data_IF_284804548818
#
_entry.id   IF_284804548818
#
_cell.length_a   1.000
_cell.length_b   1.000
_cell.length_c   1.000
_cell.angle_alpha   90.00
_cell.angle_beta   90.00
_cell.angle_gamma   90.00
#
_symmetry.space_group_name_H-M   'P 1'
#
loop_
_entity.id
_entity.type
_entity.pdbx_description
1 polymer ?
#
# COMPACT_ATOMS: atom_id res chain seq x y z
N UNK A 1 35.35 45.16 10.97
CA UNK A 1 35.62 44.26 9.45
C UNK A 1 35.47 42.81 10.46
N UNK A 2 34.19 42.59 9.56
CA UNK A 2 33.98 41.14 9.64
C UNK A 2 34.46 39.90 9.32
N UNK A 3 34.90 38.88 9.82
CA UNK A 3 35.48 37.67 9.19
C UNK A 3 34.83 36.73 9.19
N UNK A 4 34.64 36.65 7.85
CA UNK A 4 34.03 35.62 6.67
C UNK A 4 34.55 34.10 7.24
N UNK A 5 34.19 33.23 8.34
CA UNK A 5 34.46 31.83 8.14
C UNK A 5 33.70 30.88 7.01
N UNK A 6 34.92 30.82 6.23
CA UNK A 6 34.67 29.84 4.73
C UNK A 6 34.61 28.53 5.61
N UNK A 7 33.90 27.71 5.74
CA UNK A 7 33.43 26.63 6.50
C UNK A 7 33.55 25.56 4.81
N UNK A 8 34.46 25.13 3.62
CA UNK A 8 34.23 24.37 3.06
C UNK A 8 33.91 23.07 3.57
N UNK A 9 32.78 22.74 3.69
CA UNK A 9 32.60 21.05 4.45
C UNK A 9 31.89 20.27 2.63
N UNK A 10 32.84 19.97 2.15
CA UNK A 10 33.24 18.60 1.09
C UNK A 10 32.51 17.38 2.24
N UNK A 11 31.41 17.59 2.13
CA UNK A 11 30.76 15.72 2.93
C UNK A 11 30.40 15.31 1.53
N UNK A 12 31.63 14.64 1.21
CA UNK A 12 31.32 13.31 0.34
C UNK A 12 29.77 12.68 -0.04
N UNK A 13 29.55 12.95 -1.53
CA UNK A 13 28.48 12.02 -1.97
C UNK A 13 29.06 10.61 -1.89
N UNK A 14 29.37 10.16 -1.07
CA UNK A 14 29.57 8.40 -0.87
C UNK A 14 28.77 7.93 -1.08
N UNK A 15 28.81 7.29 -2.25
CA UNK A 15 27.50 6.47 -2.94
C UNK A 15 27.27 5.21 -1.81
N UNK A 16 26.04 5.35 -0.62
CA UNK A 16 26.20 4.41 0.01
C UNK A 16 25.50 3.59 -0.63
N UNK A 17 25.84 2.80 -1.48
CA UNK A 17 25.52 1.36 -1.77
C UNK A 17 25.75 0.56 -0.56
N UNK A 18 24.69 0.96 0.68
CA UNK A 18 24.72 -0.41 1.54
C UNK A 18 23.23 -1.02 1.39
N UNK A 19 24.01 -1.93 0.93
CA UNK A 19 22.71 -3.40 1.18
C UNK A 19 22.57 -3.55 2.57
N UNK A 20 22.06 -3.85 3.29
CA UNK A 20 22.15 -4.58 4.37
C UNK A 20 21.79 -5.92 4.09
N UNK A 21 22.74 -7.03 4.20
CA UNK A 21 22.98 -8.23 4.09
C UNK A 21 21.85 -8.06 5.51
N UNK A 22 20.74 -9.09 4.99
CA UNK A 22 19.48 -9.10 6.23
C UNK A 22 18.45 -9.27 4.55
N UNK A 23 18.13 -10.08 3.92
CA UNK A 23 17.00 -10.53 3.09
C UNK A 23 15.91 -10.92 4.41
N UNK A 24 15.08 -9.81 4.81
CA UNK A 24 14.24 -10.59 5.66
C UNK A 24 13.11 -10.67 4.15
N UNK A 25 13.23 -11.89 3.92
CA UNK A 25 11.67 -12.24 2.72
C UNK A 25 10.59 -11.55 3.54
N UNK A 26 10.01 -11.00 2.57
CA UNK A 26 8.23 -10.61 2.48
C UNK A 26 7.48 -12.23 2.70
N UNK A 27 7.03 -11.77 3.81
CA UNK A 27 6.18 -12.99 4.05
C UNK A 27 5.13 -13.24 2.85
N UNK A 28 5.17 -14.41 2.53
CA UNK A 28 4.35 -15.53 2.37
C UNK A 28 2.95 -15.29 2.47
N UNK A 29 1.80 -14.14 2.68
CA UNK A 29 1.06 -14.74 3.43
C UNK A 29 -0.41 -15.69 2.45
N UNK A 30 -0.24 -16.95 3.09
CA UNK A 30 -1.49 -17.86 2.78
C UNK A 30 -2.36 -17.65 4.21
N UNK A 31 -3.40 -17.33 3.87
CA UNK A 31 -5.01 -17.53 5.05
C UNK A 31 -4.83 -16.33 6.03
N UNK A 32 -5.42 -16.26 7.58
CA UNK A 32 -6.05 -15.67 8.05
C UNK A 32 -4.69 -14.49 9.08
N UNK A 33 -3.42 -14.09 8.83
CA UNK A 33 -2.83 -13.50 9.49
C UNK A 33 -2.60 -12.27 9.57
N UNK A 34 -2.70 -10.81 10.35
CA UNK A 34 -2.57 -9.81 10.07
C UNK A 34 -1.92 -9.50 8.71
N UNK A 35 -2.30 -8.69 8.24
CA UNK A 35 -1.48 -7.98 6.75
C UNK A 35 -0.27 -6.87 7.54
N UNK A 36 0.94 -7.00 7.50
CA UNK A 36 1.72 -6.61 7.72
C UNK A 36 2.88 -6.54 7.17
N UNK A 37 3.16 -5.25 6.26
CA UNK A 37 4.52 -5.20 5.34
C UNK A 37 5.80 -5.23 6.18
N UNK A 38 5.87 -6.29 7.28
CA UNK A 38 6.98 -5.95 8.39
C UNK A 38 7.10 -4.78 9.02
N UNK A 39 8.44 -4.60 9.71
CA UNK A 39 9.34 -3.59 10.02
C UNK A 39 9.60 -2.78 9.20
N UNK A 40 9.32 -1.78 9.10
CA UNK A 40 9.69 -0.71 7.75
C UNK A 40 10.79 0.04 8.20
N UNK A 41 11.75 0.40 7.22
CA UNK A 41 13.36 1.77 7.27
C UNK A 41 12.03 2.88 7.81
N UNK A 42 12.89 3.35 9.23
CA UNK A 42 12.65 4.44 9.53
C UNK A 42 13.59 5.97 9.26
N UNK A 43 13.28 6.49 8.71
CA UNK A 43 14.20 7.57 9.09
C UNK A 43 13.81 8.91 9.46
N UNK A 44 14.44 9.11 10.76
CA UNK A 44 14.13 10.76 11.31
C UNK A 44 15.00 11.89 11.60
N UNK A 45 15.08 13.11 10.95
CA UNK A 45 15.75 14.29 11.36
C UNK A 45 14.68 15.16 11.65
N UNK A 46 14.28 14.97 12.80
CA UNK A 46 13.93 15.56 13.38
C UNK A 46 12.37 16.65 12.88
N UNK A 47 12.23 17.43 12.07
CA UNK A 47 11.03 18.20 11.38
C UNK A 47 10.40 17.31 10.01
N UNK A 48 10.96 16.24 9.84
CA UNK A 48 10.70 15.05 8.55
C UNK A 48 10.87 13.81 9.41
N UNK A 49 10.10 12.83 8.98
CA UNK A 49 9.84 11.49 9.23
C UNK A 49 9.95 10.69 8.02
N UNK A 50 10.99 10.05 7.74
CA UNK A 50 9.94 8.83 6.76
C UNK A 50 10.16 8.03 6.99
N UNK A 51 8.94 6.74 6.71
CA UNK A 51 8.72 5.39 7.18
C UNK A 51 8.38 5.03 5.28
N UNK A 52 9.53 3.23 4.97
CA UNK A 52 9.33 3.06 3.91
C UNK A 52 8.80 1.89 4.65
N UNK A 53 7.68 0.96 3.77
CA UNK A 53 7.43 -0.28 4.28
C UNK A 53 7.23 -1.10 2.28
N UNK A 54 7.72 -2.50 2.55
CA UNK A 54 7.26 -2.90 1.38
C UNK A 54 7.80 -4.55 1.50
N UNK A 55 6.75 -5.22 0.52
CA UNK A 55 7.14 -6.78 0.37
C UNK A 55 7.57 -7.24 -1.04
N UNK A 56 8.17 -8.08 -1.18
CA UNK A 56 9.08 -8.63 -2.42
C UNK A 56 8.33 -10.10 -2.44
N UNK A 57 7.78 -10.68 -3.54
CA UNK A 57 7.66 -12.13 -3.86
C UNK A 57 7.98 -12.73 -5.05
N UNK A 58 8.57 -13.71 -4.72
CA UNK A 58 8.28 -14.76 -6.45
C UNK A 58 7.85 -15.81 -5.82
N UNK A 59 7.34 -16.28 -7.31
CA UNK A 59 6.12 -17.23 -7.33
C UNK A 59 6.11 -18.13 -8.23
N UNK A 60 6.19 -19.49 -8.76
CA UNK A 60 6.32 -20.00 -9.30
C UNK A 60 5.42 -21.45 -9.57
N UNK A 61 4.53 -21.50 -10.74
CA UNK A 61 3.27 -22.05 -11.05
C UNK A 61 3.85 -23.52 -11.97
N UNK A 62 3.36 -24.40 -11.58
CA UNK A 62 3.99 -25.60 -12.33
C UNK A 62 2.78 -26.49 -12.63
N UNK A 63 2.39 -26.68 -13.93
CA UNK A 63 1.44 -27.69 -14.24
C UNK A 63 1.54 -29.06 -13.25
N UNK A 64 0.88 -29.93 -12.51
CA UNK A 64 0.99 -30.83 -11.54
C UNK A 64 0.55 -32.34 -12.24
N UNK A 65 -0.07 -32.04 -13.15
CA UNK A 65 -1.02 -33.58 -14.10
C UNK A 65 -0.90 -33.10 -15.38
N UNK A 66 -0.99 -34.27 -16.04
CA UNK A 66 -1.02 -34.53 -17.51
C UNK A 66 -2.47 -33.84 -17.87
N UNK A 67 -2.23 -32.96 -19.52
CA UNK A 67 -3.74 -32.99 -20.10
C UNK A 67 -4.83 -34.42 -19.97
N UNK A 68 -5.41 -33.97 -19.47
CA UNK A 68 -7.13 -34.98 -20.30
C UNK A 68 -6.82 -34.92 -21.38
N UNK A 69 -7.77 -35.81 -21.94
CA UNK A 69 -7.66 -36.21 -23.47
C UNK A 69 -9.38 -35.83 -23.72
N UNK A 70 -10.12 -36.01 -22.73
CA UNK A 70 -11.75 -35.25 -22.47
C UNK A 70 -11.99 -33.82 -22.60
N UNK A 71 -10.78 -33.00 -21.81
CA UNK A 71 -10.36 -31.78 -22.10
C UNK A 71 -9.58 -31.01 -23.48
N UNK A 72 -9.39 -31.86 -23.84
CA UNK A 72 -8.76 -31.58 -25.12
C UNK A 72 -9.06 -32.19 -26.63
N UNK A 73 -9.96 -32.96 -26.62
CA UNK A 73 -10.33 -33.97 -27.86
C UNK A 73 -11.69 -33.56 -28.24
N UNK A 74 -12.65 -32.81 -27.06
CA UNK A 74 -14.21 -32.84 -26.71
C UNK A 74 -14.65 -31.39 -27.94
N UNK A 75 -15.83 -31.34 -28.27
CA UNK A 75 -16.53 -30.24 -29.06
C UNK A 75 -16.16 -28.92 -28.27
N UNK A 76 -15.70 -27.99 -29.41
CA UNK A 76 -15.58 -26.74 -28.46
C UNK A 76 -14.49 -27.06 -27.44
N UNK A 77 -13.69 -27.85 -27.40
CA UNK A 77 -12.67 -28.18 -26.21
C UNK A 77 -11.76 -26.98 -26.17
N UNK A 78 -11.10 -26.96 -27.72
CA UNK A 78 -10.40 -25.80 -28.08
C UNK A 78 -10.62 -24.61 -27.73
N UNK A 79 -11.80 -23.62 -27.43
CA UNK A 79 -12.00 -22.40 -26.38
C UNK A 79 -12.09 -22.40 -25.32
N UNK A 80 -12.21 -23.57 -24.82
CA UNK A 80 -12.78 -23.68 -23.28
C UNK A 80 -11.34 -24.44 -22.07
N UNK A 81 -10.31 -25.01 -23.08
CA UNK A 81 -9.58 -25.66 -22.15
C UNK A 81 -8.41 -25.08 -22.63
N UNK A 82 -7.98 -23.95 -22.59
CA UNK A 82 -6.41 -23.19 -22.90
C UNK A 82 -5.47 -24.26 -22.02
N UNK A 83 -5.67 -24.44 -20.79
CA UNK A 83 -4.80 -24.69 -20.02
C UNK A 83 -4.14 -26.50 -19.93
N UNK A 84 -4.67 -27.07 -20.69
CA UNK A 84 -4.69 -28.59 -21.13
C UNK A 84 -4.47 -28.64 -22.66
N UNK A 85 -4.27 -27.74 -23.33
CA UNK A 85 -4.00 -27.87 -24.92
C UNK A 85 -2.76 -26.74 -24.87
N UNK A 86 -2.31 -26.28 -23.72
CA UNK A 86 -0.72 -25.63 -23.71
C UNK A 86 0.48 -25.75 -22.81
N UNK A 87 -0.54 -26.70 -22.07
CA UNK A 87 1.02 -26.97 -20.90
C UNK A 87 0.40 -28.44 -20.63
N UNK A 88 1.85 -29.09 -20.29
CA UNK A 88 2.31 -30.66 -19.78
C UNK A 88 2.52 -30.78 -18.43
N UNK A 89 2.52 -32.16 -17.75
CA UNK A 89 2.66 -32.07 -17.05
C UNK A 89 4.14 -31.84 -16.46
N UNK A 90 4.56 -30.83 -15.26
CA UNK A 90 5.72 -30.49 -14.79
C UNK A 90 6.04 -29.23 -15.86
N UNK A 91 5.10 -28.51 -16.70
CA UNK A 91 5.58 -27.29 -17.24
C UNK A 91 5.22 -26.02 -16.16
N UNK A 92 6.36 -24.52 -16.60
CA UNK A 92 6.17 -23.92 -16.02
C UNK A 92 5.33 -23.09 -16.53
N UNK A 93 3.98 -22.97 -16.42
CA UNK A 93 2.69 -22.01 -16.51
C UNK A 93 3.16 -20.58 -16.38
N UNK A 94 3.46 -20.16 -15.13
CA UNK A 94 3.76 -18.76 -14.47
C UNK A 94 4.96 -18.92 -13.60
N UNK A 95 5.62 -17.69 -13.64
CA UNK A 95 7.02 -17.20 -12.67
C UNK A 95 6.86 -15.81 -12.63
N UNK A 96 5.81 -15.33 -11.13
CA UNK A 96 6.02 -14.13 -11.07
C UNK A 96 6.97 -13.38 -10.35
N UNK A 97 7.56 -12.23 -10.31
CA UNK A 97 7.95 -11.46 -9.65
C UNK A 97 7.03 -10.13 -9.19
N UNK A 98 6.46 -10.11 -7.57
CA UNK A 98 5.58 -9.28 -7.05
C UNK A 98 6.32 -7.77 -5.73
N UNK A 99 5.70 -6.40 -6.46
CA UNK A 99 6.48 -5.88 -5.34
C UNK A 99 5.30 -4.66 -5.22
N UNK A 100 5.30 -4.38 -3.91
CA UNK A 100 4.75 -3.96 -3.28
C UNK A 100 5.55 -2.43 -1.90
N UNK A 101 5.16 -1.46 -2.81
CA UNK A 101 6.09 -0.12 -1.60
C UNK A 101 4.64 0.65 -1.29
N UNK A 102 5.49 1.16 0.16
CA UNK A 102 4.39 1.77 0.74
C UNK A 102 5.78 3.02 1.46
N UNK A 103 5.14 4.29 1.42
CA UNK A 103 5.84 5.64 1.54
C UNK A 103 5.55 6.86 2.85
N UNK A 104 5.39 6.47 3.85
CA UNK A 104 4.99 7.59 4.95
C UNK A 104 5.96 8.86 4.48
N UNK A 105 5.41 10.24 4.68
CA UNK A 105 6.51 11.57 4.50
C UNK A 105 5.74 11.96 6.04
N UNK A 106 6.39 12.62 6.83
CA UNK A 106 5.68 13.85 7.60
C UNK A 106 6.64 14.60 7.95
N UNK A 107 6.64 15.95 7.79
CA UNK A 107 7.04 16.97 7.70
C UNK A 107 6.28 17.94 8.49
N UNK A 108 6.43 18.51 10.31
CA UNK A 108 5.72 19.05 11.09
C UNK A 108 4.09 18.93 11.09
N UNK A 109 3.34 19.71 10.79
CA UNK A 109 1.62 19.29 10.86
C UNK A 109 1.47 18.62 9.43
N UNK A 110 2.16 18.21 8.46
CA UNK A 110 2.07 17.45 7.46
C UNK A 110 2.43 15.99 6.96
N UNK A 111 1.24 15.42 6.70
CA UNK A 111 1.70 14.46 5.99
C UNK A 111 1.43 14.43 4.62
N UNK A 112 2.01 12.68 3.95
CA UNK A 112 1.45 12.59 3.05
C UNK A 112 2.28 10.87 2.75
N UNK A 113 1.10 9.79 2.23
CA UNK A 113 1.48 8.88 1.98
C UNK A 113 1.11 8.41 0.33
N UNK A 114 1.92 7.57 -0.05
CA UNK A 114 2.03 7.16 -1.57
C UNK A 114 2.39 5.54 -1.62
N UNK A 115 1.99 4.67 -2.06
CA UNK A 115 1.85 2.84 -2.09
C UNK A 115 1.91 2.91 -3.37
N UNK A 116 2.29 2.22 -3.77
CA UNK A 116 2.28 1.27 -5.16
C UNK A 116 2.58 0.08 -5.49
N UNK A 117 2.22 -0.76 -6.30
CA UNK A 117 2.68 -2.21 -6.99
C UNK A 117 3.56 -2.01 -8.40
N UNK A 118 4.23 -3.35 -8.67
CA UNK A 118 4.84 -3.61 -9.74
C UNK A 118 4.77 -5.48 -9.56
N UNK A 119 4.38 -5.62 -11.16
CA UNK A 119 5.28 -6.91 -11.54
C UNK A 119 5.34 -7.36 -12.07
N UNK A 120 5.56 -8.70 -12.47
CA UNK A 120 6.65 -8.87 -13.86
C UNK A 120 6.44 -10.44 -14.04
N UNK A 121 5.63 -11.22 -14.90
CA UNK A 121 5.77 -12.72 -15.38
C UNK A 121 6.20 -13.05 -16.70
N UNK A 122 7.55 -13.12 -16.92
CA UNK A 122 8.22 -13.82 -18.26
C UNK A 122 7.77 -14.83 -18.59
N UNK A 123 7.60 -15.62 -17.86
CA UNK A 123 6.79 -17.04 -18.30
C UNK A 123 5.57 -16.96 -19.31
N UNK A 124 4.51 -16.11 -18.70
CA UNK A 124 3.25 -14.95 -19.87
C UNK A 124 3.26 -14.64 -20.76
N UNK A 125 4.47 -13.81 -20.72
CA UNK A 125 5.14 -12.66 -21.44
C UNK A 125 5.83 -13.40 -22.75
N UNK A 126 6.98 -14.29 -22.42
CA UNK A 126 8.35 -14.52 -23.17
C UNK A 126 7.37 -15.97 -23.93
N UNK A 127 7.43 -16.74 -23.31
CA UNK A 127 7.35 -18.43 -24.00
C UNK A 127 5.85 -18.54 -24.53
N UNK A 128 6.61 -18.84 -25.96
CA UNK A 128 5.72 -19.71 -26.65
C UNK A 128 4.60 -20.89 -26.44
N UNK A 129 3.32 -20.45 -26.23
CA UNK A 129 2.28 -22.14 -25.70
C UNK A 129 1.95 -22.51 -27.59
N UNK A 130 1.96 -23.78 -27.17
CA UNK A 130 1.46 -24.50 -28.41
C UNK A 130 -0.56 -24.08 -29.35
N UNK A 131 -0.93 -23.15 -28.17
CA UNK A 131 -2.80 -23.17 -28.67
C UNK A 131 -2.73 -21.83 -28.54
N UNK A 132 -2.34 -21.30 -27.55
CA UNK A 132 -2.59 -19.40 -27.11
C UNK A 132 -4.18 -19.66 -26.51
N UNK A 133 -4.80 -18.17 -26.30
CA UNK A 133 -5.58 -18.38 -25.72
C UNK A 133 -6.56 -17.22 -26.87
N UNK A 134 -7.88 -16.90 -25.88
CA UNK A 134 -8.89 -15.84 -26.54
C UNK A 134 -7.88 -14.92 -27.05
N UNK A 135 -7.09 -14.00 -26.51
CA UNK A 135 -6.51 -12.15 -26.78
C UNK A 135 -5.60 -12.73 -27.92
N UNK A 136 -4.90 -13.73 -28.14
CA UNK A 136 -4.51 -14.11 -29.75
C UNK A 136 -5.26 -15.36 -30.65
N UNK A 137 -6.09 -15.24 -30.61
CA UNK A 137 -7.25 -15.54 -31.25
C UNK A 137 -7.10 -17.30 -31.63
N UNK A 138 -6.71 -17.99 -30.45
CA UNK A 138 -5.75 -19.48 -30.29
C UNK A 138 -4.76 -19.31 -31.35
N UNK A 139 -4.01 -18.79 -31.49
CA UNK A 139 -2.67 -18.92 -32.22
C UNK A 139 -1.29 -19.51 -31.52
N UNK A 140 -1.02 -20.09 -31.73
CA UNK A 140 0.67 -20.55 -31.33
C UNK A 140 0.99 -19.44 -31.08
N UNK A 141 2.29 -19.40 -29.88
CA UNK A 141 3.08 -17.85 -29.73
C UNK A 141 3.08 -17.80 -28.35
N UNK A 142 3.88 -16.54 -27.76
CA UNK A 142 3.47 -15.78 -26.74
C UNK A 142 1.86 -15.61 -26.36
N UNK A 143 1.95 -15.46 -25.66
CA UNK A 143 0.31 -15.24 -24.52
C UNK A 143 0.18 -13.78 -24.85
N UNK A 144 -0.76 -13.15 -25.19
CA UNK A 144 -1.03 -11.44 -25.21
C UNK A 144 -2.28 -10.99 -24.04
N UNK A 145 -1.74 -9.99 -23.55
CA UNK A 145 -2.67 -9.09 -22.15
C UNK A 145 -2.84 -7.99 -22.46
N UNK A 146 -2.74 -7.23 -23.61
CA UNK A 146 -2.64 -6.08 -24.33
C UNK A 146 -4.23 -5.23 -24.10
N UNK A 147 -5.21 -6.52 -24.34
CA UNK A 147 -6.78 -5.67 -23.80
C UNK A 147 -7.00 -6.02 -22.90
N UNK A 148 -6.41 -5.92 -21.88
CA UNK A 148 -6.66 -6.75 -19.90
C UNK A 148 -6.88 -5.58 -19.10
N UNK A 149 -7.30 -5.61 -18.27
CA UNK A 149 -7.50 -4.33 -17.11
C UNK A 149 -6.19 -4.25 -16.42
N UNK A 150 -5.85 -2.97 -16.47
CA UNK A 150 -4.21 -2.68 -16.19
C UNK A 150 -3.93 -3.58 -14.39
N UNK A 151 -4.29 -4.18 -13.94
CA UNK A 151 -4.24 -4.83 -12.86
C UNK A 151 -3.86 -6.21 -13.42
N UNK A 152 -4.70 -6.81 -14.69
CA UNK A 152 -4.51 -8.19 -14.86
C UNK A 152 -3.80 -8.40 -15.55
N UNK A 153 -2.55 -7.54 -16.34
CA UNK A 153 -1.68 -8.14 -17.31
C UNK A 153 -0.66 -8.35 -16.52
N UNK A 154 0.04 -9.41 -17.66
CA UNK A 154 1.65 -10.32 -16.71
C UNK A 154 2.63 -9.50 -16.36
N UNK A 155 2.39 -7.72 -16.56
CA UNK A 155 3.51 -7.23 -16.28
C UNK A 155 2.63 -5.76 -15.98
N UNK A 156 3.21 -5.09 -15.04
CA UNK A 156 3.01 -3.57 -15.17
C UNK A 156 3.46 -2.97 -13.51
N UNK A 157 3.06 -1.64 -13.59
CA UNK A 157 2.91 -0.74 -12.43
C UNK A 157 1.96 -0.14 -11.70
N UNK A 158 1.38 0.02 -10.81
CA UNK A 158 0.18 0.46 -10.28
C UNK A 158 -0.05 1.77 -9.30
N UNK A 159 -0.28 2.85 -8.97
CA UNK A 159 -0.42 3.56 -7.72
C UNK A 159 -1.71 3.19 -7.30
N UNK A 160 -1.32 2.85 -5.65
CA UNK A 160 -2.71 2.66 -4.86
C UNK A 160 -3.00 4.09 -4.22
N UNK A 161 -2.27 4.34 -3.40
CA UNK A 161 -2.65 5.68 -2.25
C UNK A 161 -1.63 6.55 -3.00
N UNK A 162 -2.44 8.14 -2.91
CA UNK A 162 -2.32 8.87 -2.75
C UNK A 162 -2.78 10.30 -1.97
N UNK A 163 -2.59 10.88 -0.69
CA UNK A 163 -2.96 11.21 0.32
C UNK A 163 -2.20 12.03 0.93
N UNK A 164 -3.06 13.16 1.28
CA UNK A 164 -2.52 14.24 2.37
C UNK A 164 -2.69 13.82 3.82
N UNK A 165 -2.23 14.42 4.69
CA UNK A 165 -2.29 13.80 6.20
C UNK A 165 -2.47 15.45 6.56
N UNK A 166 -3.41 16.17 7.57
CA UNK A 166 -3.09 17.05 8.44
C UNK A 166 -3.78 16.78 9.37
N UNK A 167 -3.79 17.41 10.76
CA UNK A 167 -4.10 17.22 11.82
C UNK A 167 -5.40 17.96 11.98
N UNK A 168 -6.76 17.88 12.30
CA UNK A 168 -7.72 18.13 12.64
C UNK A 168 -7.30 19.44 14.41
N UNK A 169 -6.89 20.25 14.57
CA UNK A 169 -6.97 21.00 15.29
C UNK A 169 -8.56 21.46 15.30
N UNK A 170 -9.54 20.96 16.70
CA UNK A 170 -10.62 21.67 17.06
C UNK A 170 -10.21 22.72 17.70
N UNK A 171 -10.41 23.98 17.31
CA UNK A 171 -10.56 24.66 18.02
C UNK A 171 -10.98 25.17 18.90
N UNK A 172 -11.72 24.62 20.35
CA UNK A 172 -12.47 25.20 20.87
C UNK A 172 -12.50 26.51 21.91
N UNK A 173 -13.08 27.72 20.62
CA UNK A 173 -12.92 28.77 21.21
C UNK A 173 -13.49 28.91 22.73
N UNK A 174 -12.16 29.49 23.75
CA UNK A 174 -12.83 29.43 24.90
C UNK A 174 -13.14 30.92 24.82
N UNK A 175 -14.79 31.10 24.92
CA UNK A 175 -15.57 32.28 25.56
C UNK A 175 -15.37 33.10 26.94
N UNK A 176 -14.17 33.48 26.58
CA UNK A 176 -13.65 34.12 28.03
C UNK A 176 -13.91 35.75 28.30
N UNK A 177 -15.50 35.97 27.72
CA UNK A 177 -16.03 37.26 27.80
C UNK A 177 -15.86 37.65 29.09
N UNK A 178 -14.77 38.96 29.57
CA UNK A 178 -14.61 39.43 30.40
C UNK A 178 -15.28 41.10 30.06
N UNK A 179 -16.22 41.87 30.52
CA UNK A 179 -16.84 42.82 30.50
C UNK A 179 -17.53 43.58 31.66
N UNK A 180 -17.28 44.15 32.33
CA UNK A 180 -17.51 44.91 33.84
C UNK A 180 -18.68 45.72 33.94
N UNK A 181 -20.08 45.34 34.87
CA UNK A 181 -20.01 46.67 35.82
C UNK A 181 -21.54 47.01 35.17
N UNK A 182 -22.60 46.73 36.26
CA UNK A 182 -23.71 47.90 36.56
C UNK A 182 -24.57 46.89 37.81
N UNK A 183 -24.85 47.51 38.68
CA UNK A 183 -24.94 48.40 39.66
C UNK A 183 -25.41 48.16 41.22
N UNK A 184 -24.57 48.62 42.42
CA UNK A 184 -24.73 48.84 43.48
C UNK A 184 -26.36 48.37 43.70
N UNK A 185 -26.81 48.21 44.92
CA UNK A 185 -27.33 48.97 46.00
C UNK A 185 -28.26 47.76 46.73
N UNK A 186 -28.03 48.30 48.68
CA UNK A 186 -28.99 47.92 49.67
C UNK A 186 -29.22 46.55 49.82
N UNK A 187 -29.15 46.48 51.08
CA UNK A 187 -29.85 45.69 52.67
C UNK A 187 -31.21 45.49 52.46
N UNK A 188 -31.48 44.28 52.95
CA UNK A 188 -31.85 43.50 54.40
C UNK A 188 -32.61 42.43 54.42
N UNK A 189 -32.47 41.74 55.25
CA UNK A 189 -33.14 40.50 55.72
C UNK A 189 -34.68 40.25 55.75
N UNK A 190 -35.33 39.16 55.86
CA UNK A 190 -36.48 38.63 56.48
C UNK A 190 -36.53 37.71 55.63
N UNK A 191 -37.07 36.15 56.31
CA UNK A 191 -37.90 35.92 57.60
C UNK A 191 -39.22 34.90 57.11
N UNK A 192 -38.81 33.66 56.86
CA UNK A 192 -39.73 32.48 56.42
C UNK A 192 -40.63 31.94 57.42
N UNK A 193 -41.98 32.36 58.08
CA UNK A 193 -42.67 31.52 58.76
C UNK A 193 -42.72 30.21 58.91
N UNK A 194 -42.73 29.61 59.84
CA UNK A 194 -42.98 28.16 59.91
C UNK A 194 -44.53 28.12 59.98
N UNK A 195 -45.23 27.52 58.71
CA UNK A 195 -46.51 26.56 59.49
C UNK A 195 -46.68 25.10 59.87
N UNK A 196 -46.93 24.69 61.28
CA UNK A 196 -47.14 23.39 61.33
C UNK A 196 -48.62 22.86 61.23
N UNK A 197 -48.55 21.63 61.51
CA UNK A 197 -49.30 20.53 60.74
C UNK A 197 -50.76 20.22 61.25
N UNK A 198 -51.51 19.23 60.33
CA UNK A 198 -52.59 18.31 60.91
C UNK A 198 -52.36 17.13 59.54
N UNK A 199 -52.26 15.83 59.60
CA UNK A 199 -53.08 14.63 60.80
C UNK A 199 -53.09 13.56 60.39
#
# INVERSE_FOLDING_TARGET
MKQKRICTVVLLCKALLFAPLGVEAGELVFGNMPSGLGEGIKVDSGDVQIELKGALGISTIIRAESPDSFFTSGKGMSTHNDGDLNYEQGDVVSQALDAYLQANLSAGNYGLRLSGKAWYDPSLLNNSVPHGHVSNDYSAGPLNDSGFAPLSQFSGVQLHDAYRVRPLYCLSKSARASGRAASDSLAHPHDYPRRHPAS
#
